data_IF_175353390779
#
_entry.id   IF_175353390779
#
_cell.length_a   1.000
_cell.length_b   1.000
_cell.length_c   1.000
_cell.angle_alpha   90.00
_cell.angle_beta   90.00
_cell.angle_gamma   90.00
#
_symmetry.space_group_name_H-M   'P 1'
#
loop_
_entity.id
_entity.type
_entity.pdbx_description
1 polymer ?
#
# COMPACT_ATOMS: atom_id res chain seq x y z
N UNK A 1 -25.29 27.16 -10.01
CA UNK A 1 -25.82 27.07 -11.61
C UNK A 1 -24.70 27.13 -12.28
N UNK A 2 -24.53 25.87 -13.05
CA UNK A 2 -23.83 25.29 -14.22
C UNK A 2 -22.01 25.46 -13.69
N UNK A 3 -21.46 24.35 -14.17
CA UNK A 3 -21.73 22.91 -14.76
C UNK A 3 -20.60 21.81 -14.53
N UNK A 4 -21.58 20.43 -14.19
CA UNK A 4 -21.39 19.30 -15.00
C UNK A 4 -20.92 19.66 -16.24
N UNK A 5 -19.62 18.53 -16.32
CA UNK A 5 -19.20 18.13 -17.28
C UNK A 5 -17.95 17.64 -17.12
N UNK A 6 -17.89 16.51 -16.73
CA UNK A 6 -16.10 15.96 -16.77
C UNK A 6 -16.55 14.26 -15.96
N UNK A 7 -17.09 13.42 -17.04
CA UNK A 7 -17.95 12.06 -16.82
C UNK A 7 -18.06 11.65 -17.99
N UNK A 8 -16.98 11.69 -19.13
CA UNK A 8 -17.09 10.33 -19.99
C UNK A 8 -15.62 10.28 -21.00
N UNK A 9 -14.62 9.80 -19.84
CA UNK A 9 -13.50 9.02 -21.03
C UNK A 9 -13.27 8.32 -19.98
N UNK A 10 -13.61 7.04 -19.16
CA UNK A 10 -12.94 6.01 -18.82
C UNK A 10 -14.20 5.03 -18.83
N UNK A 11 -14.44 4.94 -20.24
CA UNK A 11 -15.24 3.62 -20.53
C UNK A 11 -14.94 2.76 -21.57
N UNK A 12 -13.87 2.37 -21.62
CA UNK A 12 -13.25 1.41 -22.97
C UNK A 12 -12.83 0.22 -22.26
N UNK A 13 -12.59 -0.42 -21.57
CA UNK A 13 -11.68 -1.81 -20.82
C UNK A 13 -12.24 -2.26 -19.87
N UNK A 14 -13.66 -2.76 -20.03
CA UNK A 14 -14.11 -4.06 -19.13
C UNK A 14 -15.16 -4.42 -20.05
N UNK A 15 -14.56 -5.36 -20.46
CA UNK A 15 -14.80 -6.60 -21.43
C UNK A 15 -14.21 -8.32 -21.23
N UNK A 16 -14.07 -8.33 -20.49
CA UNK A 16 -13.06 -9.40 -20.33
C UNK A 16 -13.74 -10.23 -18.82
N UNK A 17 -14.40 -10.80 -19.76
CA UNK A 17 -15.24 -11.88 -18.63
C UNK A 17 -14.35 -12.97 -18.04
N UNK A 18 -14.24 -13.45 -16.50
CA UNK A 18 -13.43 -14.30 -16.50
C UNK A 18 -14.06 -15.55 -16.30
N UNK A 19 -13.94 -16.52 -17.28
CA UNK A 19 -14.58 -17.81 -17.48
C UNK A 19 -14.44 -18.18 -15.88
N UNK A 20 -15.66 -18.17 -15.45
CA UNK A 20 -16.08 -19.02 -14.22
C UNK A 20 -15.92 -20.51 -14.19
N UNK A 21 -15.04 -21.51 -14.30
CA UNK A 21 -14.40 -22.74 -14.22
C UNK A 21 -15.04 -22.80 -12.74
N UNK A 22 -16.48 -23.12 -12.18
CA UNK A 22 -16.03 -23.68 -10.73
C UNK A 22 -15.71 -24.91 -10.98
N UNK A 23 -14.39 -25.80 -10.23
CA UNK A 23 -13.80 -26.65 -9.27
C UNK A 23 -15.33 -27.09 -8.64
N UNK A 24 -15.97 -27.82 -8.84
CA UNK A 24 -17.04 -28.40 -7.86
C UNK A 24 -16.30 -29.94 -7.10
N UNK A 25 -15.82 -29.74 -6.12
CA UNK A 25 -15.26 -31.02 -5.42
C UNK A 25 -16.17 -31.91 -5.29
N UNK A 26 -15.66 -32.87 -5.76
CA UNK A 26 -17.32 -34.19 -5.35
C UNK A 26 -16.38 -35.27 -4.53
N UNK A 27 -16.69 -35.11 -3.23
CA UNK A 27 -16.09 -36.63 -2.59
C UNK A 27 -16.32 -37.54 -3.16
N UNK A 28 -15.27 -38.40 -3.27
CA UNK A 28 -15.22 -39.92 -4.11
C UNK A 28 -15.87 -40.88 -3.29
N UNK A 29 -16.45 -41.71 -2.86
CA UNK A 29 -16.71 -42.73 -2.38
C UNK A 29 -16.63 -43.74 -2.95
N UNK A 30 -16.22 -44.95 -2.48
CA UNK A 30 -15.34 -46.25 -3.07
C UNK A 30 -16.18 -46.82 -4.00
N UNK A 31 -15.92 -47.14 -4.84
CA UNK A 31 -15.67 -48.68 -5.62
C UNK A 31 -16.27 -48.25 -7.24
N UNK A 32 -15.37 -49.63 -7.95
CA UNK A 32 -15.06 -49.00 -9.39
C UNK A 32 -16.00 -48.91 -10.13
N UNK A 33 -16.09 -48.42 -11.80
CA UNK A 33 -16.52 -48.97 -13.06
C UNK A 33 -15.74 -47.97 -13.64
N UNK A 34 -16.22 -48.82 -15.16
CA UNK A 34 -15.43 -48.51 -16.65
C UNK A 34 -15.07 -46.70 -16.79
N UNK A 35 -14.40 -47.11 -17.88
CA UNK A 35 -14.15 -45.10 -18.37
C UNK A 35 -14.92 -44.83 -19.25
N UNK A 36 -15.62 -43.90 -19.14
CA UNK A 36 -16.67 -42.64 -20.10
C UNK A 36 -16.01 -41.74 -20.92
N UNK A 37 -15.76 -42.03 -22.27
CA UNK A 37 -15.38 -40.98 -22.78
C UNK A 37 -16.42 -39.94 -23.41
N UNK A 38 -16.59 -38.85 -22.95
CA UNK A 38 -17.39 -37.90 -23.02
C UNK A 38 -16.89 -36.66 -24.28
N UNK A 39 -16.94 -36.63 -25.27
CA UNK A 39 -16.41 -35.67 -26.37
C UNK A 39 -17.29 -34.29 -25.55
N UNK A 40 -17.14 -33.08 -25.80
CA UNK A 40 -17.33 -32.05 -25.37
C UNK A 40 -17.43 -31.03 -26.48
N UNK A 41 -18.97 -31.10 -27.06
CA UNK A 41 -18.97 -30.14 -28.19
C UNK A 41 -19.18 -28.65 -27.29
N UNK A 42 -19.02 -28.03 -28.03
CA UNK A 42 -19.36 -26.53 -28.32
C UNK A 42 -20.20 -25.91 -28.98
N UNK A 43 -20.85 -25.03 -28.35
CA UNK A 43 -21.97 -25.14 -29.32
C UNK A 43 -21.78 -23.89 -30.16
N UNK A 44 -21.98 -23.49 -31.64
CA UNK A 44 -21.95 -22.34 -32.57
C UNK A 44 -22.50 -21.58 -32.38
N UNK A 45 -21.66 -20.16 -32.08
CA UNK A 45 -22.37 -19.06 -32.00
C UNK A 45 -22.47 -18.25 -33.28
N UNK A 46 -23.87 -18.42 -33.60
CA UNK A 46 -24.17 -17.74 -34.40
C UNK A 46 -24.65 -16.40 -34.54
N UNK A 47 -24.98 -15.47 -34.96
CA UNK A 47 -25.40 -13.57 -34.76
C UNK A 47 -25.15 -13.56 -35.33
N UNK A 48 -25.73 -13.02 -36.43
CA UNK A 48 -25.82 -12.02 -37.57
C UNK A 48 -25.80 -10.41 -37.26
N UNK A 49 -24.83 -9.57 -37.57
CA UNK A 49 -24.46 -8.31 -37.63
C UNK A 49 -25.28 -7.72 -38.75
N UNK A 50 -26.00 -7.44 -39.01
CA UNK A 50 -26.46 -6.41 -40.23
C UNK A 50 -25.80 -4.81 -40.20
N UNK A 51 -25.45 -4.45 -40.97
CA UNK A 51 -25.22 -3.13 -41.48
C UNK A 51 -25.30 -2.22 -40.43
N UNK A 52 -24.23 -0.96 -40.69
CA UNK A 52 -23.97 0.19 -40.69
C UNK A 52 -22.85 0.78 -41.00
N UNK A 53 -22.69 1.69 -41.76
CA UNK A 53 -21.88 2.28 -42.46
C UNK A 53 -20.82 2.55 -42.39
N UNK A 54 -19.43 2.01 -43.14
CA UNK A 54 -18.17 2.25 -42.59
C UNK A 54 -18.09 3.92 -42.84
N UNK A 55 -17.44 4.61 -42.04
CA UNK A 55 -16.32 5.68 -42.51
C UNK A 55 -15.26 4.94 -42.72
N UNK A 56 -14.75 4.10 -43.91
CA UNK A 56 -13.35 3.38 -43.65
C UNK A 56 -12.97 3.75 -45.02
N UNK A 57 -12.77 4.56 -46.01
CA UNK A 57 -12.29 5.25 -46.84
C UNK A 57 -11.32 6.37 -47.14
N UNK A 58 -11.15 6.91 -46.07
CA UNK A 58 -10.00 7.89 -46.13
C UNK A 58 -8.70 8.05 -45.47
N UNK A 59 -8.21 6.89 -44.64
CA UNK A 59 -7.43 6.31 -43.94
C UNK A 59 -6.33 5.64 -44.73
N UNK A 60 -6.27 4.90 -45.99
CA UNK A 60 -5.64 3.99 -46.57
C UNK A 60 -4.75 4.79 -47.97
N UNK A 61 -5.02 6.18 -48.07
CA UNK A 61 -4.16 6.55 -48.91
C UNK A 61 -3.10 8.06 -48.12
N UNK A 62 -2.81 6.95 -47.10
CA UNK A 62 -1.50 7.16 -45.83
C UNK A 62 -0.52 6.33 -46.58
N UNK A 63 -0.22 5.45 -46.82
CA UNK A 63 0.23 4.61 -47.58
C UNK A 63 1.02 5.03 -48.55
N UNK A 64 2.21 6.07 -49.03
CA UNK A 64 2.81 6.75 -49.51
C UNK A 64 2.81 6.14 -51.03
N UNK A 65 1.75 6.52 -51.84
CA UNK A 65 1.62 6.93 -53.24
C UNK A 65 2.97 7.28 -53.61
N UNK A 66 4.16 6.65 -54.34
CA UNK A 66 5.32 6.97 -54.91
C UNK A 66 5.54 8.48 -55.96
N UNK A 67 6.02 9.30 -55.38
CA UNK A 67 6.24 10.59 -56.13
C UNK A 67 7.39 10.58 -57.08
N UNK A 68 7.37 10.72 -58.20
CA UNK A 68 8.64 10.59 -59.11
C UNK A 68 8.42 11.72 -60.22
N UNK A 69 7.99 12.77 -59.38
CA UNK A 69 8.18 14.13 -59.95
C UNK A 69 8.57 14.93 -58.85
N UNK A 70 9.91 15.83 -58.75
CA UNK A 70 10.31 16.29 -57.92
C UNK A 70 9.35 17.43 -56.70
N UNK A 71 8.34 18.03 -57.77
CA UNK A 71 7.23 19.24 -57.38
C UNK A 71 6.42 18.03 -56.13
N UNK A 72 5.86 16.81 -56.85
CA UNK A 72 5.26 15.47 -56.07
C UNK A 72 6.18 15.42 -54.53
N UNK A 73 7.17 15.45 -54.48
CA UNK A 73 8.47 15.05 -53.35
C UNK A 73 8.66 16.17 -52.40
N UNK A 74 8.57 17.42 -53.03
CA UNK A 74 9.02 18.41 -51.95
C UNK A 74 7.01 18.85 -51.04
N UNK A 75 6.01 18.30 -51.81
CA UNK A 75 4.82 18.12 -51.50
C UNK A 75 4.50 17.44 -50.12
N UNK A 76 5.33 15.84 -50.59
CA UNK A 76 5.73 14.93 -49.45
C UNK A 76 6.35 15.71 -48.25
N UNK A 77 6.90 16.03 -48.55
CA UNK A 77 8.21 16.36 -47.35
C UNK A 77 7.67 17.28 -46.43
N UNK A 78 6.91 17.91 -47.13
CA UNK A 78 6.06 19.48 -46.36
C UNK A 78 5.46 18.82 -45.47
N UNK A 79 4.40 17.70 -46.09
CA UNK A 79 3.49 17.12 -45.07
C UNK A 79 3.90 16.30 -44.14
N UNK A 80 5.00 15.42 -44.27
CA UNK A 80 5.64 14.84 -43.33
C UNK A 80 5.98 15.94 -42.42
N UNK A 81 7.02 16.75 -42.84
CA UNK A 81 7.65 17.73 -41.98
C UNK A 81 6.26 18.68 -41.16
N UNK A 82 5.22 18.69 -41.46
CA UNK A 82 3.96 19.48 -40.49
C UNK A 82 3.08 18.37 -39.72
N UNK A 83 3.50 16.79 -40.64
CA UNK A 83 2.27 15.80 -39.64
C UNK A 83 3.43 15.45 -38.01
N UNK A 84 4.77 15.86 -38.33
CA UNK A 84 5.36 15.40 -36.98
C UNK A 84 5.67 16.37 -36.20
N UNK A 85 6.18 17.78 -37.10
CA UNK A 85 6.43 18.85 -36.51
C UNK A 85 5.17 19.81 -35.20
N UNK A 86 3.98 19.33 -35.65
CA UNK A 86 2.85 19.71 -35.46
C UNK A 86 2.57 19.56 -33.88
N UNK A 87 2.51 18.19 -33.41
CA UNK A 87 2.17 17.38 -32.09
C UNK A 87 3.44 17.24 -31.20
N UNK A 88 4.46 17.98 -31.62
CA UNK A 88 5.91 18.00 -30.97
C UNK A 88 5.63 19.40 -30.23
N UNK A 89 5.52 20.38 -31.29
CA UNK A 89 5.18 21.78 -31.05
C UNK A 89 4.02 21.46 -29.84
N UNK A 90 2.69 21.41 -30.07
CA UNK A 90 1.93 21.20 -29.23
C UNK A 90 2.26 20.53 -27.86
N UNK A 91 3.31 19.27 -27.95
CA UNK A 91 3.39 18.74 -26.50
C UNK A 91 4.24 19.65 -26.36
N UNK A 92 5.63 20.12 -26.61
CA UNK A 92 6.13 21.21 -25.78
C UNK A 92 5.13 22.14 -24.90
N UNK A 93 3.98 22.67 -25.64
CA UNK A 93 3.58 24.39 -25.32
C UNK A 93 2.65 23.45 -24.42
N UNK A 94 2.04 22.46 -24.57
CA UNK A 94 1.52 21.41 -23.47
C UNK A 94 2.01 20.82 -22.10
N UNK A 95 3.78 20.75 -21.88
CA UNK A 95 4.36 20.75 -21.21
C UNK A 95 4.83 22.10 -20.19
N UNK A 96 4.86 22.99 -21.23
CA UNK A 96 4.93 24.33 -20.25
C UNK A 96 4.14 24.94 -20.25
N UNK A 97 2.74 24.72 -20.30
CA UNK A 97 1.92 24.87 -19.74
C UNK A 97 1.63 24.70 -18.50
N UNK A 98 1.74 23.38 -18.81
CA UNK A 98 1.66 22.06 -17.05
C UNK A 98 2.44 22.83 -16.07
N UNK A 99 3.96 23.16 -16.69
CA UNK A 99 4.97 23.79 -15.40
C UNK A 99 4.46 25.06 -15.01
N UNK A 100 3.67 25.94 -15.93
CA UNK A 100 3.19 27.48 -15.36
C UNK A 100 2.58 27.76 -14.86
N UNK A 101 1.43 26.80 -14.48
CA UNK A 101 0.27 26.58 -13.97
C UNK A 101 -0.01 25.79 -12.52
N UNK A 102 1.68 25.65 -12.02
CA UNK A 102 1.35 24.75 -10.86
C UNK A 102 2.04 25.40 -9.48
N UNK A 103 2.38 26.93 -9.93
CA UNK A 103 2.97 27.89 -8.74
C UNK A 103 2.00 28.78 -8.03
N UNK A 104 0.77 28.66 -7.53
CA UNK A 104 0.04 28.94 -6.76
C UNK A 104 -0.74 28.86 -5.12
N UNK A 105 0.89 28.74 -4.54
CA UNK A 105 1.21 28.00 -3.26
C UNK A 105 2.38 28.76 -2.81
N UNK A 106 2.57 29.84 -2.80
CA UNK A 106 3.63 30.53 -1.71
C UNK A 106 3.02 30.63 -0.29
N UNK A 107 3.14 29.37 0.07
CA UNK A 107 2.90 29.26 1.22
C UNK A 107 4.62 28.49 1.57
N UNK A 108 5.25 29.85 1.95
CA UNK A 108 7.10 29.66 1.85
C UNK A 108 7.33 28.27 2.99
N UNK A 109 6.80 26.91 2.72
CA UNK A 109 7.43 25.52 2.87
C UNK A 109 8.97 25.27 3.53
N UNK A 110 9.07 26.38 4.12
CA UNK A 110 10.54 26.41 4.62
C UNK A 110 10.86 24.97 5.32
N UNK A 111 11.11 24.48 4.28
CA UNK A 111 12.02 22.78 4.84
C UNK A 111 13.08 22.82 5.69
N UNK A 112 12.64 22.63 7.09
CA UNK A 112 13.64 23.02 8.22
C UNK A 112 14.05 21.62 8.43
N UNK A 113 15.66 21.82 8.24
CA UNK A 113 16.49 20.54 8.57
C UNK A 113 17.08 20.42 9.90
N UNK A 114 16.35 19.31 10.54
CA UNK A 114 16.99 19.30 12.13
C UNK A 114 18.94 18.70 12.25
N UNK A 115 19.25 19.63 12.79
CA UNK A 115 20.95 19.87 12.76
C UNK A 115 21.31 18.41 13.67
N UNK A 116 20.28 17.73 14.22
CA UNK A 116 20.88 16.59 15.54
C UNK A 116 20.96 15.64 14.30
N UNK A 117 19.45 15.64 13.54
CA UNK A 117 19.00 14.08 13.05
C UNK A 117 19.87 14.16 11.24
N UNK A 118 19.86 15.62 10.71
CA UNK A 118 20.20 15.82 9.20
C UNK A 118 18.89 15.60 8.67
N UNK A 119 17.46 15.31 9.04
CA UNK A 119 16.18 15.00 8.68
C UNK A 119 15.74 16.25 8.32
N UNK A 120 15.26 16.14 7.05
CA UNK A 120 14.46 17.29 6.63
C UNK A 120 13.09 17.27 6.36
N UNK A 121 12.38 18.54 7.11
CA UNK A 121 10.80 17.94 7.14
C UNK A 121 10.13 19.37 7.01
N UNK A 122 9.06 19.59 6.01
CA UNK A 122 7.96 20.51 6.32
C UNK A 122 7.06 21.04 7.23
N UNK A 123 7.69 22.38 7.51
CA UNK A 123 6.72 22.74 8.72
C UNK A 123 6.92 24.32 8.74
N UNK A 124 5.69 24.76 9.35
CA UNK A 124 5.50 26.46 9.54
C UNK A 124 6.60 27.03 10.36
N UNK A 125 7.19 28.06 10.24
CA UNK A 125 8.17 28.58 10.97
C UNK A 125 8.17 28.67 12.34
N UNK A 126 6.45 28.68 12.95
CA UNK A 126 6.11 28.66 14.04
C UNK A 126 6.19 27.12 14.96
N UNK A 127 6.18 26.04 13.69
CA UNK A 127 5.97 24.60 14.20
C UNK A 127 7.56 24.31 15.04
N UNK A 128 7.34 23.67 16.07
CA UNK A 128 8.54 23.04 16.78
C UNK A 128 8.33 21.59 16.85
N UNK A 129 9.28 20.52 16.22
CA UNK A 129 9.17 19.82 16.43
C UNK A 129 9.46 18.76 18.22
N UNK A 130 8.18 17.63 18.30
CA UNK A 130 8.32 16.87 19.68
C UNK A 130 9.88 16.33 19.54
N UNK A 131 10.05 16.25 20.56
CA UNK A 131 11.96 15.96 21.16
C UNK A 131 11.03 14.90 22.15
N UNK A 132 12.02 13.64 22.46
CA UNK A 132 11.49 13.02 23.47
C UNK A 132 12.61 13.27 24.63
N UNK A 133 12.66 13.09 25.80
CA UNK A 133 13.47 13.61 27.01
C UNK A 133 15.12 13.05 27.07
N UNK A 134 15.42 12.36 25.65
CA UNK A 134 16.98 12.30 25.44
C UNK A 134 17.17 13.40 23.89
N UNK A 135 16.18 14.11 23.65
CA UNK A 135 16.08 15.08 22.45
C UNK A 135 16.05 14.74 21.07
N UNK A 136 15.74 13.00 20.84
CA UNK A 136 15.33 12.98 19.84
C UNK A 136 13.94 13.12 18.87
N UNK A 137 13.80 13.27 17.97
CA UNK A 137 12.72 13.18 17.56
C UNK A 137 11.67 12.32 17.53
N UNK A 138 10.57 12.93 17.87
CA UNK A 138 9.15 12.01 17.80
C UNK A 138 8.52 11.66 16.74
N UNK A 139 8.00 10.40 16.35
CA UNK A 139 7.52 10.22 15.01
C UNK A 139 6.04 10.04 15.10
N UNK A 140 5.49 10.29 14.05
CA UNK A 140 3.86 9.98 13.81
C UNK A 140 3.74 8.40 13.39
N UNK A 141 2.97 7.74 13.34
CA UNK A 141 2.88 6.12 12.75
C UNK A 141 2.22 6.63 11.68
N UNK A 142 2.84 6.11 10.37
CA UNK A 142 2.13 6.59 8.99
C UNK A 142 1.25 5.96 8.83
N UNK A 143 0.48 6.02 8.18
CA UNK A 143 -0.20 5.11 6.98
C UNK A 143 0.26 4.80 6.10
N UNK A 144 1.59 3.95 6.45
CA UNK A 144 2.29 2.85 5.58
C UNK A 144 3.65 2.68 6.42
N UNK A 145 4.91 3.25 5.39
CA UNK A 145 6.46 2.65 6.48
C UNK A 145 7.24 4.05 6.27
N UNK A 146 6.57 5.22 5.95
CA UNK A 146 7.67 6.75 6.18
C UNK A 146 7.25 7.53 7.69
N UNK A 147 8.11 7.08 8.26
CA UNK A 147 7.62 7.93 9.79
C UNK A 147 7.62 9.18 9.42
N UNK A 148 6.97 10.30 10.22
CA UNK A 148 6.97 11.51 9.67
C UNK A 148 7.41 12.12 11.62
N UNK A 149 8.01 13.48 11.60
CA UNK A 149 8.19 14.17 12.81
C UNK A 149 6.68 14.82 13.23
N UNK A 150 6.46 14.58 14.63
CA UNK A 150 5.46 15.40 14.98
C UNK A 150 5.63 16.49 15.83
N UNK A 151 4.81 17.26 16.07
CA UNK A 151 4.58 18.67 16.66
C UNK A 151 4.18 18.16 18.34
N UNK A 152 5.34 19.41 19.21
CA UNK A 152 5.25 19.14 20.63
C UNK A 152 4.27 18.96 20.86
N UNK A 153 3.29 19.56 20.33
CA UNK A 153 2.04 19.64 21.26
C UNK A 153 0.74 18.14 20.63
N UNK A 154 0.98 17.63 19.76
CA UNK A 154 0.37 16.52 19.14
C UNK A 154 -0.39 15.50 20.08
N UNK A 155 -1.47 15.69 19.88
CA UNK A 155 -2.22 14.55 21.02
C UNK A 155 -2.22 12.77 20.60
N UNK A 156 -1.74 12.37 21.67
CA UNK A 156 -1.78 10.73 21.36
C UNK A 156 -1.01 10.38 22.23
N UNK A 157 -0.98 8.95 22.79
CA UNK A 157 0.13 8.04 23.38
C UNK A 157 1.42 7.74 22.83
N UNK A 158 2.08 7.92 23.42
CA UNK A 158 3.73 8.23 23.17
C UNK A 158 4.52 6.89 23.50
N UNK A 159 5.09 6.11 22.63
CA UNK A 159 5.22 4.54 22.86
C UNK A 159 6.85 4.21 22.04
N UNK A 160 7.55 3.68 22.84
CA UNK A 160 9.22 3.45 22.27
C UNK A 160 9.34 2.46 21.82
N UNK A 161 9.90 2.20 20.26
CA UNK A 161 9.86 0.54 19.59
C UNK A 161 10.89 1.07 18.74
N UNK A 162 12.11 -0.61 19.07
CA UNK A 162 13.32 -0.96 18.50
C UNK A 162 12.84 -0.60 16.72
N UNK A 163 13.69 0.36 16.06
CA UNK A 163 13.84 0.20 14.33
C UNK A 163 14.83 0.34 14.47
N UNK A 164 15.01 0.53 12.70
CA UNK A 164 16.64 0.08 12.45
C UNK A 164 17.30 -0.37 12.07
N UNK A 165 18.70 -0.59 12.14
CA UNK A 165 19.25 -2.08 11.18
C UNK A 165 19.00 -3.35 12.40
N UNK A 166 18.74 -4.29 12.01
CA UNK A 166 18.39 -5.75 13.15
C UNK A 166 19.20 -5.92 13.75
N UNK A 167 20.34 -5.25 13.84
CA UNK A 167 21.95 -6.00 14.69
C UNK A 167 22.29 -4.40 15.76
N UNK A 168 20.96 -3.80 15.12
CA UNK A 168 21.32 -2.10 15.98
C UNK A 168 20.69 -1.72 15.90
N UNK A 169 19.33 -1.82 16.35
CA UNK A 169 17.93 -1.46 16.48
C UNK A 169 17.74 -0.56 17.95
N UNK A 170 17.67 0.84 17.43
CA UNK A 170 17.48 1.86 18.35
C UNK A 170 15.98 1.91 18.56
N UNK A 171 15.71 2.29 19.76
CA UNK A 171 14.73 2.96 20.52
C UNK A 171 14.03 4.25 20.07
N UNK A 172 13.24 4.66 19.49
CA UNK A 172 12.31 5.82 18.63
C UNK A 172 11.25 5.84 19.42
N UNK A 173 10.92 6.71 19.75
CA UNK A 173 9.31 7.49 19.99
C UNK A 173 8.60 7.72 19.19
N UNK A 174 7.40 6.95 18.72
CA UNK A 174 6.39 7.10 18.01
C UNK A 174 4.94 7.31 19.04
N UNK A 175 4.21 8.59 17.85
CA UNK A 175 2.87 8.75 19.19
C UNK A 175 1.74 8.15 17.74
N UNK A 176 0.75 7.69 19.09
CA UNK A 176 -0.39 7.03 18.29
C UNK A 176 -1.76 7.69 19.18
N UNK A 177 -2.32 8.34 18.08
CA UNK A 177 -3.71 9.19 17.97
C UNK A 177 -4.55 7.80 18.34
N UNK A 178 -5.59 8.02 19.14
CA UNK A 178 -6.76 6.92 19.68
C UNK A 178 -7.71 7.29 18.98
N UNK A 179 -8.18 5.56 18.27
CA UNK A 179 -9.01 6.22 17.08
C UNK A 179 -10.24 5.42 17.58
N UNK A 180 -10.64 4.31 18.63
CA UNK A 180 -11.63 4.24 19.26
C UNK A 180 -12.07 5.28 20.04
N UNK A 181 -13.54 5.06 20.38
CA UNK A 181 -14.20 5.84 21.46
C UNK A 181 -13.41 5.83 23.06
N UNK A 182 -13.78 7.44 23.85
CA UNK A 182 -13.09 6.81 24.56
C UNK A 182 -13.83 6.02 26.23
N UNK A 183 -13.31 5.32 26.59
CA UNK A 183 -11.85 5.17 27.23
C UNK A 183 -11.18 4.05 26.15
N UNK A 184 -9.60 4.19 25.92
CA UNK A 184 -9.43 3.32 25.29
C UNK A 184 -7.70 3.08 25.52
N UNK A 185 -7.30 2.52 25.10
CA UNK A 185 -5.66 2.30 25.47
C UNK A 185 -4.73 1.51 24.48
N UNK A 186 -3.09 2.02 24.19
CA UNK A 186 -2.68 1.47 23.19
C UNK A 186 -1.53 0.32 23.89
N UNK A 187 -1.28 -0.50 23.12
CA UNK A 187 -1.10 -1.61 23.78
C UNK A 187 0.20 -2.46 22.90
N UNK A 188 1.18 -2.66 23.38
CA UNK A 188 2.62 -3.03 22.68
C UNK A 188 2.97 -4.12 23.29
N UNK A 189 2.68 -5.11 22.03
CA UNK A 189 2.82 -6.52 22.31
C UNK A 189 3.99 -7.21 21.68
N UNK A 190 4.84 -7.94 22.10
CA UNK A 190 6.22 -8.29 21.13
C UNK A 190 5.83 -10.04 21.56
N UNK A 191 6.11 -10.37 20.50
CA UNK A 191 5.93 -12.10 20.37
C UNK A 191 6.99 -12.80 19.19
N UNK A 192 7.73 -13.91 19.32
CA UNK A 192 8.46 -14.58 18.55
C UNK A 192 7.41 -14.83 17.21
N UNK A 193 7.83 -15.24 16.09
CA UNK A 193 7.27 -16.39 15.22
C UNK A 193 7.36 -17.56 14.75
N UNK A 194 6.24 -18.10 14.45
CA UNK A 194 5.21 -17.41 14.28
C UNK A 194 4.55 -16.47 15.21
N UNK A 195 3.69 -15.86 15.64
CA UNK A 195 3.07 -14.89 16.40
C UNK A 195 1.65 -16.18 16.91
N UNK A 196 1.24 -16.71 15.88
CA UNK A 196 -0.25 -17.50 16.34
C UNK A 196 -1.48 -16.73 16.97
N UNK A 197 -1.34 -15.26 16.21
CA UNK A 197 -2.72 -14.30 16.32
C UNK A 197 -3.40 -14.56 15.09
N UNK A 198 -4.31 -14.09 15.12
CA UNK A 198 -5.66 -15.10 14.16
C UNK A 198 -6.06 -13.03 14.00
N UNK A 199 -5.53 -12.66 12.69
CA UNK A 199 -5.67 -11.46 12.42
C UNK A 199 -7.32 -11.24 11.27
N UNK A 200 -8.01 -10.61 11.43
CA UNK A 200 -9.16 -10.69 10.21
C UNK A 200 -9.66 -8.75 10.11
N UNK A 201 -9.79 -8.61 8.78
CA UNK A 201 -10.91 -7.07 8.34
C UNK A 201 -12.15 -7.40 8.79
N UNK A 202 -11.93 -5.80 9.80
CA UNK A 202 -13.28 -5.60 9.97
C UNK A 202 -14.02 -4.67 9.29
N UNK A 203 -14.84 -5.68 7.90
CA UNK A 203 -15.30 -4.81 6.49
C UNK A 203 -15.68 -3.06 6.80
N UNK A 204 -16.66 -3.24 7.91
CA UNK A 204 -17.43 -2.24 8.11
C UNK A 204 -17.10 -1.14 9.28
N UNK A 205 -16.06 -1.18 9.79
CA UNK A 205 -14.81 -0.11 10.34
C UNK A 205 -13.49 0.07 9.80
N UNK A 206 -14.09 -0.57 8.49
CA UNK A 206 -12.25 -0.92 7.72
C UNK A 206 -10.70 -1.14 8.68
N UNK A 207 -11.49 -1.88 9.30
CA UNK A 207 -9.92 -1.51 10.59
C UNK A 207 -9.32 -3.24 10.83
N UNK A 208 -8.36 -3.72 10.64
CA UNK A 208 -7.66 -5.15 11.76
C UNK A 208 -7.85 -5.69 12.74
N UNK A 209 -9.05 -6.29 13.07
CA UNK A 209 -8.88 -7.05 14.57
C UNK A 209 -8.46 -8.48 14.76
N UNK A 210 -7.86 -8.17 15.57
CA UNK A 210 -8.04 -9.70 16.92
C UNK A 210 -8.98 -10.41 16.87
N UNK A 211 -9.03 -11.74 15.95
CA UNK A 211 -10.23 -12.43 15.80
C UNK A 211 -9.94 -13.48 16.72
N UNK A 212 -8.74 -14.09 16.90
CA UNK A 212 -8.22 -14.75 17.95
C UNK A 212 -7.00 -15.86 18.33
N UNK A 213 -6.85 -17.08 18.38
CA UNK A 213 -5.23 -17.01 18.58
C UNK A 213 -5.34 -18.74 17.95
N UNK A 214 -4.06 -19.01 17.53
CA UNK A 214 -4.10 -20.57 17.25
C UNK A 214 -3.42 -21.34 18.54
N UNK A 215 -4.46 -22.33 18.87
CA UNK A 215 -4.20 -23.21 20.03
C UNK A 215 -2.46 -23.57 20.60
N UNK A 216 -2.27 -24.03 21.54
CA UNK A 216 -1.13 -23.64 21.75
C UNK A 216 0.31 -22.58 21.62
N UNK A 217 0.48 -21.70 20.68
CA UNK A 217 1.18 -20.60 20.42
C UNK A 217 1.36 -20.16 21.54
N UNK A 218 2.47 -18.82 21.37
CA UNK A 218 2.89 -18.63 22.43
C UNK A 218 1.89 -17.07 22.63
N UNK A 219 1.17 -16.59 21.83
CA UNK A 219 0.15 -15.28 22.20
C UNK A 219 -1.10 -16.34 22.56
N UNK A 220 -1.49 -17.25 22.34
CA UNK A 220 -2.75 -17.96 23.57
C UNK A 220 -2.03 -18.00 24.52
N UNK A 221 -1.08 -18.80 24.85
CA UNK A 221 -0.66 -18.86 26.14
C UNK A 221 -0.38 -17.44 27.11
N UNK A 222 0.06 -16.11 26.84
CA UNK A 222 0.20 -14.99 27.03
C UNK A 222 -1.03 -14.15 27.24
N UNK A 223 -2.67 -14.59 26.31
CA UNK A 223 -3.74 -14.25 26.27
C UNK A 223 -4.45 -15.00 27.80
N UNK A 224 -4.37 -16.38 27.64
CA UNK A 224 -4.53 -16.76 29.41
C UNK A 224 -4.01 -16.53 30.74
N UNK A 225 -2.70 -16.20 30.07
CA UNK A 225 -2.32 -15.59 31.71
C UNK A 225 -2.79 -14.35 31.75
N UNK A 226 -2.68 -13.47 31.08
CA UNK A 226 -3.17 -12.20 31.00
C UNK A 226 -4.35 -11.96 31.52
N UNK A 227 -5.17 -12.94 31.34
CA UNK A 227 -6.93 -12.94 31.69
C UNK A 227 -6.93 -13.49 33.28
N UNK A 228 -5.94 -14.24 33.85
CA UNK A 228 -5.76 -14.78 35.13
C UNK A 228 -4.66 -13.41 36.15
N UNK A 229 -4.20 -12.12 35.17
CA UNK A 229 -3.42 -11.50 36.03
C UNK A 229 -3.16 -10.20 34.73
N UNK A 230 -4.14 -9.51 36.04
CA UNK A 230 -4.81 -8.17 35.25
C UNK A 230 -3.29 -7.13 34.43
N UNK A 231 -2.26 -7.31 35.68
CA UNK A 231 -1.38 -6.34 35.35
C UNK A 231 -0.47 -6.81 33.93
N UNK A 232 -0.39 -8.20 33.47
CA UNK A 232 0.27 -9.04 32.44
C UNK A 232 -0.92 -8.67 31.36
N UNK A 233 -2.13 -8.68 31.65
CA UNK A 233 -3.38 -8.77 30.46
C UNK A 233 -3.11 -7.47 29.91
N UNK A 234 -2.71 -6.12 30.26
CA UNK A 234 -2.31 -4.73 29.69
C UNK A 234 -1.20 -5.36 28.67
N UNK A 235 -0.28 -5.96 28.80
CA UNK A 235 0.72 -6.33 27.34
C UNK A 235 0.42 -7.41 26.62
N UNK A 236 -0.44 -8.43 27.27
CA UNK A 236 -0.94 -9.35 26.00
C UNK A 236 -2.13 -8.44 24.71
N UNK A 237 -2.04 -9.20 23.62
CA UNK A 237 -3.35 -9.33 22.68
C UNK A 237 -4.24 -9.73 23.17
N UNK A 238 -5.30 -9.17 22.96
CA UNK A 238 -6.75 -9.81 23.50
C UNK A 238 -7.75 -9.84 22.17
N UNK A 239 -8.66 -10.78 21.87
CA UNK A 239 -10.00 -10.61 20.92
C UNK A 239 -10.44 -9.19 20.86
N UNK A 240 -10.83 -8.89 19.76
CA UNK A 240 -11.49 -7.35 19.41
C UNK A 240 -10.04 -6.26 19.73
N UNK A 241 -9.19 -6.36 20.05
CA UNK A 241 -8.40 -5.41 19.92
C UNK A 241 -8.25 -5.17 18.34
N UNK A 242 -7.56 -3.86 18.00
CA UNK A 242 -7.63 -3.12 16.97
C UNK A 242 -5.79 -3.11 16.54
N UNK A 243 -5.92 -3.95 15.44
CA UNK A 243 -4.51 -3.52 15.18
C UNK A 243 -3.51 -1.63 14.73
N UNK A 244 -2.88 -0.91 14.74
CA UNK A 244 -2.83 0.24 14.97
C UNK A 244 -1.27 -0.02 14.13
N UNK A 245 -0.27 -0.71 14.65
CA UNK A 245 0.87 -0.95 13.76
C UNK A 245 1.54 -2.34 14.16
N UNK A 246 2.72 -2.66 13.19
CA UNK A 246 3.19 -3.91 13.54
C UNK A 246 4.69 -3.44 12.98
N UNK A 247 5.95 -3.79 14.31
CA UNK A 247 7.04 -3.90 13.08
C UNK A 247 7.46 -4.79 12.03
N UNK A 248 8.00 -4.80 11.26
CA UNK A 248 8.13 -5.49 9.99
C UNK A 248 9.47 -5.49 9.46
N UNK A 249 10.39 -6.58 8.85
CA UNK A 249 11.67 -6.27 8.23
C UNK A 249 12.02 -6.13 6.66
N UNK A 250 12.08 -4.27 6.35
CA UNK A 250 12.48 -4.58 5.12
C UNK A 250 13.94 -4.98 4.50
N UNK A 251 14.18 -4.76 3.30
CA UNK A 251 15.63 -5.10 2.79
C UNK A 251 15.83 -3.55 2.52
N UNK A 252 16.99 -3.35 2.74
CA UNK A 252 17.90 -1.81 2.13
C UNK A 252 18.84 -2.05 1.54
N UNK A 253 18.71 -2.04 0.46
CA UNK A 253 19.59 -1.89 -0.75
C UNK A 253 20.77 -0.95 -0.71
N UNK A 254 21.80 -1.22 -0.60
CA UNK A 254 22.63 0.22 -0.95
C UNK A 254 23.49 0.20 -2.49
N UNK A 255 23.81 1.59 -2.63
CA UNK A 255 24.10 1.34 -4.48
C UNK A 255 25.57 -0.37 -4.21
N UNK A 256 26.23 -0.05 -3.39
CA UNK A 256 27.21 -1.14 -2.93
C UNK A 256 26.07 -2.58 -3.39
N UNK A 257 25.00 -2.81 -2.99
CA UNK A 257 24.56 -3.94 -2.59
C UNK A 257 24.20 -4.41 -3.80
N UNK A 258 23.54 -3.75 -4.87
CA UNK A 258 23.12 -3.41 -6.36
C UNK A 258 24.24 -4.26 -6.83
N UNK A 259 25.58 -4.25 -6.57
CA UNK A 259 26.64 -4.78 -7.12
C UNK A 259 27.07 -5.90 -6.72
N UNK A 260 26.65 -6.85 -5.54
CA UNK A 260 26.80 -7.55 -4.94
C UNK A 260 28.48 -7.74 -4.24
N UNK A 261 28.61 -6.06 -4.15
CA UNK A 261 29.90 -5.82 -3.20
C UNK A 261 29.56 -6.10 -1.50
N UNK A 262 27.87 -5.99 -1.18
CA UNK A 262 27.36 -6.16 0.17
C UNK A 262 26.17 -6.65 -0.10
N UNK A 263 26.26 -7.78 1.33
CA UNK A 263 24.70 -8.17 1.10
C UNK A 263 23.57 -7.17 1.85
N UNK A 264 22.15 -7.27 1.56
CA UNK A 264 21.40 -6.19 1.53
C UNK A 264 21.37 -5.99 3.24
N UNK A 265 21.13 -5.02 3.98
CA UNK A 265 21.18 -5.02 4.94
C UNK A 265 19.51 -5.32 5.73
N UNK A 266 19.19 -6.02 6.61
CA UNK A 266 17.71 -6.09 7.13
C UNK A 266 17.56 -4.98 8.29
N UNK A 267 16.26 -4.29 7.77
CA UNK A 267 15.97 -3.28 8.40
C UNK A 267 14.66 -3.41 9.38
N UNK A 268 14.67 -3.22 10.63
CA UNK A 268 13.63 -3.82 11.47
C UNK A 268 12.69 -2.03 11.16
N UNK A 269 11.30 -1.98 10.70
CA UNK A 269 10.69 -1.01 10.44
C UNK A 269 9.14 -1.29 10.78
N UNK A 270 8.72 0.64 11.35
CA UNK A 270 7.34 0.16 11.73
C UNK A 270 6.76 0.65 10.99
N UNK A 271 5.83 -0.22 10.56
CA UNK A 271 4.53 -0.09 9.53
C UNK A 271 3.15 0.05 10.11
N UNK A 272 2.61 1.10 10.07
CA UNK A 272 1.33 1.64 10.48
C UNK A 272 0.12 0.92 9.57
N UNK A 273 -0.54 0.72 10.28
CA UNK A 273 -1.99 -0.46 10.06
C UNK A 273 -2.88 0.93 9.22
N UNK A 274 -3.30 1.67 9.96
CA UNK A 274 -4.50 2.56 9.83
C UNK A 274 -4.57 3.08 8.57
N UNK A 275 -5.47 2.97 8.31
CA UNK A 275 -6.40 3.59 6.58
C UNK A 275 -5.51 2.64 5.63
N UNK A 276 -4.89 1.63 5.81
CA UNK A 276 -4.24 0.71 4.67
C UNK A 276 -5.46 -0.51 4.36
N UNK A 277 -5.28 -0.43 3.11
CA UNK A 277 -5.93 -2.13 2.66
C UNK A 277 -5.42 -3.05 3.41
N UNK A 278 -6.31 -4.35 3.36
CA UNK A 278 -5.72 -5.49 3.87
C UNK A 278 -4.90 -6.70 3.53
N UNK A 279 -4.97 -6.29 2.24
CA UNK A 279 -3.88 -7.04 1.27
C UNK A 279 -2.07 -6.48 1.68
N UNK A 280 -1.78 -5.25 1.84
CA UNK A 280 -1.06 -4.29 2.30
C UNK A 280 -0.53 -4.67 3.61
N UNK A 281 -1.91 -4.87 4.63
CA UNK A 281 -1.17 -5.04 6.06
C UNK A 281 -0.84 -6.61 6.37
N UNK A 282 -1.35 -7.80 5.27
CA UNK A 282 -1.05 -9.08 5.21
C UNK A 282 0.69 -8.90 4.29
N UNK A 283 0.50 -7.93 3.32
CA UNK A 283 2.12 -8.07 3.12
C UNK A 283 3.05 -7.53 3.96
N UNK A 284 2.92 -6.79 4.81
CA UNK A 284 3.84 -6.33 6.12
C UNK A 284 3.63 -7.00 6.95
N UNK A 285 2.81 -8.29 7.54
CA UNK A 285 2.89 -9.07 7.99
C UNK A 285 3.61 -10.43 7.82
N UNK A 286 3.76 -10.71 6.61
CA UNK A 286 4.51 -11.72 5.93
C UNK A 286 6.08 -11.19 5.75
N UNK A 287 6.45 -9.72 5.93
CA UNK A 287 7.59 -9.44 6.03
C UNK A 287 8.63 -9.37 7.04
N UNK A 288 8.92 -10.24 6.67
CA UNK A 288 10.12 -11.14 8.29
C UNK A 288 9.53 -12.19 8.48
N UNK A 289 9.03 -13.50 7.96
CA UNK A 289 8.54 -14.31 8.22
C UNK A 289 9.04 -15.77 8.70
N UNK A 290 10.83 -15.39 8.73
CA UNK A 290 11.37 -16.31 8.95
C UNK A 290 11.39 -15.99 11.09
N UNK A 291 11.82 -17.16 11.27
CA UNK A 291 11.90 -16.98 12.76
C UNK A 291 13.37 -16.96 13.16
N UNK A 292 14.47 -16.78 12.01
CA UNK A 292 15.62 -16.19 12.46
C UNK A 292 15.56 -14.61 12.51
N UNK A 293 14.28 -13.71 11.90
CA UNK A 293 14.01 -12.61 11.43
C UNK A 293 13.81 -12.01 12.95
N UNK A 294 13.47 -12.63 14.26
CA UNK A 294 13.43 -12.39 15.57
C UNK A 294 11.99 -11.77 16.04
N UNK A 295 11.48 -11.22 16.66
CA UNK A 295 10.16 -10.94 17.65
C UNK A 295 10.23 -9.78 16.84
N UNK A 296 8.41 -10.05 16.51
CA UNK A 296 7.49 -8.92 15.84
C UNK A 296 6.83 -8.06 16.92
N UNK A 297 6.70 -6.72 17.02
CA UNK A 297 6.31 -6.05 18.13
C UNK A 297 4.93 -5.43 17.08
N UNK A 298 3.83 -5.98 17.49
CA UNK A 298 2.46 -5.26 17.32
C UNK A 298 2.33 -4.29 18.27
N UNK A 299 1.31 -3.52 17.89
CA UNK A 299 0.54 -2.04 18.70
C UNK A 299 -0.47 -2.19 18.53
N UNK A 300 -1.97 -2.56 18.93
CA UNK A 300 -3.26 -2.41 19.04
C UNK A 300 -3.57 -1.20 20.28
N UNK A 301 -4.99 -1.16 19.87
CA UNK A 301 -5.74 -0.43 19.97
C UNK A 301 -7.35 -0.87 21.25
N UNK A 302 -6.94 -1.01 22.09
CA UNK A 302 -7.92 -1.58 23.22
C UNK A 302 -8.86 -0.79 23.25
N UNK A 303 -10.14 -0.80 23.76
CA UNK A 303 -11.50 -0.49 24.44
C UNK A 303 -11.40 -0.77 25.81
N UNK A 304 -10.55 -0.18 26.78
CA UNK A 304 -10.90 -0.13 27.96
C UNK A 304 -12.04 -0.32 28.56
N UNK A 305 -13.45 -0.42 28.47
CA UNK A 305 -14.76 -1.33 28.93
C UNK A 305 -14.46 -3.31 28.06
N UNK A 306 -13.74 -3.12 27.58
CA UNK A 306 -13.75 -4.58 27.50
C UNK A 306 -12.77 -5.65 28.29
N UNK A 307 -12.21 -4.75 29.58
CA UNK A 307 -11.16 -5.27 30.72
C UNK A 307 -12.15 -5.66 31.64
N UNK A 308 -12.66 -6.94 31.62
CA UNK A 308 -13.22 -8.11 32.94
C UNK A 308 -12.44 -8.71 33.33
#
# INVERSE_FOLDING_TARGET
>A
MSLEIYHSVLQSVAARQPCQCSLRYRATSRLGHKPYRRRRQCPAASAAFAGSAHPQAALWDLAGGLCFDPACQRAADYAFALSIGLPLIMLTVAIALYFIKGEDSDQEQRTFQDPATGVTFEATPDQRPERDKFGKLAYKTPSGYTPWPVEADTEGERLRIAVGPKNKAELRTFVFERLLAQPSQIVSVSLPRPTGIILEEDKRRQRVVVAGFVEGSAAEQQSKVGKLQSSIGKGSAQPGDVLRALTCITLEYSTSALFGAKPATKMVTLYGADGQSWPQVMTALQRGALEEDGEITMIFERYAGNVN
#
